data_IF_952863659097
#
_entry.id   IF_952863659097
#
_cell.length_a   1.000
_cell.length_b   1.000
_cell.length_c   1.000
_cell.angle_alpha   90.00
_cell.angle_beta   90.00
_cell.angle_gamma   90.00
#
_symmetry.space_group_name_H-M   'P 1'
#
loop_
_entity.id
_entity.type
_entity.pdbx_description
1 polymer ?
#
# COMPACT_ATOMS: atom_id res chain seq x y z
N UNK A 1 -17.56 13.16 -22.40
CA UNK A 1 -17.29 11.35 -22.50
C UNK A 1 -16.12 11.63 -21.63
N UNK A 2 -15.93 11.32 -20.18
CA UNK A 2 -15.37 10.07 -19.55
C UNK A 2 -15.01 9.11 -19.67
N UNK A 3 -13.83 8.46 -20.75
CA UNK A 3 -13.63 6.82 -20.16
C UNK A 3 -12.95 6.77 -18.98
N UNK A 4 -14.37 6.62 -18.04
CA UNK A 4 -13.55 6.19 -16.94
C UNK A 4 -13.49 4.70 -16.65
N UNK A 5 -12.32 4.61 -16.45
CA UNK A 5 -11.24 3.18 -15.72
C UNK A 5 -12.13 3.12 -14.67
N UNK A 6 -12.69 1.94 -13.97
CA UNK A 6 -13.24 1.81 -12.57
C UNK A 6 -11.52 1.18 -12.30
N UNK A 7 -11.50 0.85 -10.99
CA UNK A 7 -10.10 0.01 -10.10
C UNK A 7 -10.78 -0.89 -10.63
N UNK A 8 -11.73 -1.67 -10.91
CA UNK A 8 -12.20 -3.04 -11.66
C UNK A 8 -11.49 -3.20 -13.05
N UNK A 9 -11.51 -2.14 -13.61
CA UNK A 9 -10.98 -2.11 -15.11
C UNK A 9 -9.49 -2.08 -15.24
N UNK A 10 -8.83 -2.17 -14.01
CA UNK A 10 -7.44 -2.35 -13.82
C UNK A 10 -6.82 -3.46 -13.14
N UNK A 11 -5.89 -4.25 -13.47
CA UNK A 11 -5.07 -5.11 -13.06
C UNK A 11 -5.31 -4.60 -11.49
N UNK A 12 -5.14 -3.64 -10.98
CA UNK A 12 -5.44 -3.34 -9.33
C UNK A 12 -6.29 -3.46 -8.41
N UNK A 13 -7.72 -3.89 -9.58
CA UNK A 13 -9.04 -4.11 -8.72
C UNK A 13 -9.01 -5.64 -8.38
N UNK A 14 -8.43 -6.33 -9.06
CA UNK A 14 -8.42 -7.70 -7.91
C UNK A 14 -7.55 -7.85 -6.31
N UNK A 15 -8.52 -7.95 -5.86
CA UNK A 15 -8.38 -7.74 -4.06
C UNK A 15 -7.65 -9.06 -3.60
N UNK A 16 -7.82 -9.56 -4.26
CA UNK A 16 -6.94 -11.52 -4.36
C UNK A 16 -5.29 -11.62 -4.34
N UNK A 17 -5.02 -10.23 -4.76
CA UNK A 17 -3.33 -10.66 -4.76
C UNK A 17 -2.72 -9.93 -3.52
N UNK A 18 -3.52 -9.18 -2.88
CA UNK A 18 -3.18 -8.46 -1.67
C UNK A 18 -3.12 -9.41 -0.20
N UNK A 19 -4.22 -10.27 -0.37
CA UNK A 19 -4.83 -11.02 0.44
C UNK A 19 -3.95 -12.93 0.40
N UNK A 20 -3.37 -12.60 -1.03
CA UNK A 20 -2.31 -14.13 -1.23
C UNK A 20 -1.45 -13.57 -0.74
N UNK A 21 -0.93 -12.26 -0.59
CA UNK A 21 0.75 -12.10 0.19
C UNK A 21 0.56 -12.19 1.58
N UNK A 22 -0.89 -11.60 2.07
CA UNK A 22 -0.87 -11.61 3.13
C UNK A 22 -0.96 -13.58 4.26
N UNK A 23 -1.20 -13.86 3.10
CA UNK A 23 -1.63 -15.41 4.11
C UNK A 23 -0.62 -15.90 3.39
N UNK A 24 0.31 -15.41 2.47
CA UNK A 24 1.75 -16.30 2.32
C UNK A 24 2.77 -15.74 3.49
N UNK A 25 2.16 -15.12 4.33
CA UNK A 25 2.92 -14.10 5.42
C UNK A 25 3.70 -13.49 4.74
N UNK A 26 3.57 -12.60 3.66
CA UNK A 26 4.65 -11.05 3.16
C UNK A 26 3.81 -10.05 4.08
N UNK A 27 4.27 -9.00 4.52
CA UNK A 27 3.82 -7.92 5.27
C UNK A 27 3.18 -7.13 3.92
N UNK A 28 2.23 -6.81 4.40
CA UNK A 28 1.23 -5.89 3.65
C UNK A 28 2.11 -4.85 2.56
N UNK A 29 2.94 -3.86 3.36
CA UNK A 29 4.42 -3.48 2.66
C UNK A 29 4.65 -3.89 1.42
N UNK A 30 5.46 -5.04 1.83
CA UNK A 30 5.77 -5.73 0.73
C UNK A 30 5.03 -6.35 -0.42
N UNK A 31 3.61 -6.94 0.04
CA UNK A 31 3.07 -7.04 -1.01
C UNK A 31 1.93 -5.78 -1.89
N UNK A 32 2.15 -4.31 -1.45
CA UNK A 32 1.94 -3.41 -2.17
C UNK A 32 2.98 -3.00 -3.06
N UNK A 33 4.50 -3.00 -2.31
CA UNK A 33 5.40 -2.45 -2.95
C UNK A 33 5.52 -3.27 -4.41
N UNK A 34 5.54 -4.75 -4.22
CA UNK A 34 5.61 -5.99 -5.38
C UNK A 34 4.56 -5.46 -6.19
N UNK A 35 3.55 -4.84 -6.31
CA UNK A 35 2.66 -3.98 -6.98
C UNK A 35 2.93 -2.87 -7.75
N UNK A 36 3.68 -2.27 -7.17
CA UNK A 36 3.98 -0.90 -7.37
C UNK A 36 5.48 -0.93 -8.26
N UNK A 37 6.21 -2.19 -8.05
CA UNK A 37 7.50 -2.70 -8.86
C UNK A 37 7.05 -3.08 -10.03
N UNK A 38 5.77 -3.80 -10.30
CA UNK A 38 5.68 -4.86 -11.10
C UNK A 38 4.61 -4.20 -12.44
N UNK A 39 4.12 -2.76 -12.07
CA UNK A 39 3.95 -1.87 -13.38
C UNK A 39 3.77 -0.64 -13.18
N UNK A 40 5.24 -0.46 -12.21
CA UNK A 40 5.95 0.71 -12.50
C UNK A 40 5.18 2.16 -11.80
N UNK A 41 4.67 1.64 -10.14
CA UNK A 41 3.44 2.95 -10.09
C UNK A 41 4.48 4.62 -9.38
N UNK A 42 4.26 5.51 -9.69
CA UNK A 42 4.77 6.38 -8.86
C UNK A 42 3.61 6.74 -7.93
N UNK A 43 4.11 7.62 -6.59
CA UNK A 43 3.84 7.68 -5.30
C UNK A 43 3.03 9.22 -5.65
N UNK A 44 1.77 9.79 -5.57
CA UNK A 44 1.44 11.26 -5.66
C UNK A 44 0.74 12.15 -4.83
N UNK A 45 0.93 11.39 -3.33
CA UNK A 45 1.11 12.28 -2.25
C UNK A 45 2.38 12.99 -1.81
N UNK A 46 3.28 12.92 -2.37
CA UNK A 46 4.77 13.56 -2.36
C UNK A 46 4.47 15.09 -2.46
N UNK A 47 4.55 15.89 -1.66
CA UNK A 47 4.23 17.17 -1.21
C UNK A 47 6.44 17.74 -1.41
N UNK A 48 6.38 18.46 -2.51
CA UNK A 48 7.18 19.42 -2.63
C UNK A 48 8.55 18.65 -3.96
N UNK A 49 8.52 19.55 -4.65
CA UNK A 49 10.34 19.91 -5.50
C UNK A 49 11.22 20.07 -4.97
N UNK A 50 11.55 17.90 -4.96
CA UNK A 50 12.74 17.43 -4.32
C UNK A 50 13.51 17.18 -5.70
N UNK A 51 14.42 17.83 -6.16
CA UNK A 51 15.39 17.58 -7.01
C UNK A 51 15.96 16.26 -7.16
N UNK A 52 16.01 15.29 -5.82
CA UNK A 52 15.87 14.02 -5.87
C UNK A 52 15.13 13.13 -6.10
N UNK A 53 15.56 11.88 -6.93
CA UNK A 53 14.50 10.63 -7.22
C UNK A 53 14.02 10.37 -5.76
N UNK A 54 12.57 10.81 -5.30
CA UNK A 54 12.36 9.88 -4.61
C UNK A 54 11.86 8.04 -4.79
N UNK A 55 12.26 7.31 -3.77
CA UNK A 55 11.91 6.18 -3.82
C UNK A 55 10.07 5.97 -3.64
N UNK A 56 9.59 5.23 -5.35
CA UNK A 56 8.03 5.05 -5.71
C UNK A 56 7.66 4.22 -4.51
N UNK A 57 8.28 3.85 -3.56
CA UNK A 57 7.94 1.99 -2.04
C UNK A 57 7.60 3.17 -1.19
N UNK A 58 6.11 2.15 -0.62
CA UNK A 58 6.58 2.50 0.36
C UNK A 58 6.91 2.13 1.83
N UNK A 59 7.03 2.83 3.19
CA UNK A 59 7.79 2.57 4.45
C UNK A 59 6.49 1.77 4.82
N UNK A 60 7.01 1.48 5.90
CA UNK A 60 5.91 1.11 7.84
C UNK A 60 5.24 1.97 7.76
N UNK A 61 6.13 3.47 7.48
CA UNK A 61 5.08 4.65 8.68
C UNK A 61 4.15 5.25 7.39
N UNK A 62 4.07 4.56 6.29
CA UNK A 62 3.51 4.85 5.71
C UNK A 62 2.02 4.45 6.00
N UNK A 63 2.14 3.21 5.51
CA UNK A 63 1.01 1.87 6.29
C UNK A 63 0.58 2.26 7.65
N UNK A 64 1.25 2.50 8.68
CA UNK A 64 0.63 3.64 9.98
C UNK A 64 -0.20 4.53 9.33
N UNK A 65 0.40 5.33 9.19
CA UNK A 65 -0.25 6.83 8.61
C UNK A 65 -1.41 6.35 7.86
N UNK A 66 -1.51 5.43 6.77
CA UNK A 66 -2.97 5.20 5.81
C UNK A 66 -3.90 4.63 7.02
N UNK A 67 -3.27 3.78 7.91
CA UNK A 67 -4.64 3.64 8.93
C UNK A 67 -5.21 4.01 9.94
N UNK A 68 -4.54 5.08 10.04
CA UNK A 68 -4.89 6.18 10.82
C UNK A 68 -5.63 6.78 10.59
N UNK A 69 -5.53 7.71 9.05
CA UNK A 69 -6.29 8.56 8.06
C UNK A 69 -7.91 7.68 7.71
N UNK A 70 -7.90 5.92 7.72
CA UNK A 70 -9.18 5.39 7.42
C UNK A 70 -9.68 4.87 8.83
N UNK A 71 -9.28 5.81 9.91
CA UNK A 71 -9.68 5.00 11.46
C UNK A 71 -9.76 3.45 11.80
N UNK A 72 -8.40 2.84 10.93
CA UNK A 72 -8.00 1.04 11.48
C UNK A 72 -6.48 1.34 12.39
N UNK A 73 -6.43 2.60 13.52
CA UNK A 73 -6.01 2.18 14.23
C UNK A 73 -6.92 1.86 15.62
N UNK A 74 -7.06 0.73 16.25
CA UNK A 74 -7.52 0.68 17.63
C UNK A 74 -6.88 0.24 18.14
N UNK A 75 -7.54 0.79 19.97
CA UNK A 75 -6.22 0.70 21.32
C UNK A 75 -5.77 -0.99 21.11
N UNK A 76 -6.48 -1.30 20.54
CA UNK A 76 -5.95 -2.99 20.95
C UNK A 76 -5.30 -3.62 20.00
N UNK A 77 -4.91 -3.23 18.75
CA UNK A 77 -4.76 -4.25 17.94
C UNK A 77 -2.92 -3.82 17.88
N UNK A 78 -2.06 -3.09 18.53
CA UNK A 78 -0.82 -3.19 18.59
C UNK A 78 -0.25 -4.38 18.26
N UNK A 79 -0.68 -6.05 18.69
CA UNK A 79 -0.01 -6.69 18.62
C UNK A 79 -0.75 -7.52 16.93
N UNK A 80 -1.27 -6.96 16.42
CA UNK A 80 -1.76 -6.94 14.94
C UNK A 80 -1.29 -6.72 14.00
N UNK A 81 -0.92 -5.51 14.49
CA UNK A 81 -0.46 -4.20 13.93
C UNK A 81 1.46 -4.63 13.79
N UNK A 82 2.01 -5.18 14.79
CA UNK A 82 3.49 -5.90 14.38
C UNK A 82 3.20 -7.36 13.96
N UNK A 83 2.39 -8.11 13.70
CA UNK A 83 2.22 -9.27 13.26
C UNK A 83 2.31 -9.12 11.24
N UNK A 84 1.43 -8.02 11.12
CA UNK A 84 1.29 -7.82 9.76
C UNK A 84 2.30 -6.60 9.03
N UNK A 85 2.97 -6.15 10.15
CA UNK A 85 4.01 -5.17 9.47
C UNK A 85 5.47 -5.81 9.63
N UNK A 86 5.67 -7.06 10.72
CA UNK A 86 7.05 -7.26 10.62
C UNK A 86 6.90 -9.03 10.24
N UNK A 87 6.37 -9.63 9.68
CA UNK A 87 5.71 -11.01 9.31
C UNK A 87 5.97 -11.79 10.55
#
# INVERSE_FOLDING_TARGET
RHYGLTLNDTPFGNDGVIQEHIDAGISLCDAVNFIVEKYDLVRTDRHGFSAETQSPLLTRIDILRARKATGLMTRNDYRTVTDITTG
#
